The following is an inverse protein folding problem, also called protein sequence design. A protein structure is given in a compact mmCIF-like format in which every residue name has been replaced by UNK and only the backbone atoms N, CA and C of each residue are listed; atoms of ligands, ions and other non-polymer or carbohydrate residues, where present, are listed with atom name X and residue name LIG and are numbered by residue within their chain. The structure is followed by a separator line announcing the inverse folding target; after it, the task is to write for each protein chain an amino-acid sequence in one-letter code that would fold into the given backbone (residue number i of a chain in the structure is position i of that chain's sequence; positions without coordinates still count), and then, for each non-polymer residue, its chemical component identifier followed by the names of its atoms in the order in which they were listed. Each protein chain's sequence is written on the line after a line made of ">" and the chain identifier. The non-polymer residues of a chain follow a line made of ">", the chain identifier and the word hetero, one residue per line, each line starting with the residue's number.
data_IF_153273290437
#
_entry.id   IF_153273290437
#
_cell.length_a   1.000
_cell.length_b   1.000
_cell.length_c   1.000
_cell.angle_alpha   90.00
_cell.angle_beta   90.00
_cell.angle_gamma   90.00
#
_symmetry.space_group_name_H-M   'P 1'
#
loop_
_entity.id
_entity.type
_entity.pdbx_description
1 polymer ?
#
# COMPACT_ATOMS: atom_id res chain seq x y z
N UNK A 1 -23.37 -13.17 -4.08
CA UNK A 1 -24.37 -13.98 -5.05
C UNK A 1 -25.07 -14.50 -4.43
N UNK A 2 -26.66 -14.23 -4.75
CA UNK A 2 -27.42 -14.91 -4.13
C UNK A 2 -27.78 -16.02 -4.59
N UNK A 3 -28.07 -17.23 -3.42
CA UNK A 3 -29.04 -18.55 -3.86
C UNK A 3 -29.85 -18.53 -5.30
N UNK A 4 -29.41 -19.63 -6.06
CA UNK A 4 -30.94 -19.48 -7.45
C UNK A 4 -31.93 -20.15 -6.38
N UNK A 5 -33.02 -19.71 -6.61
CA UNK A 5 -34.77 -20.28 -6.22
C UNK A 5 -34.32 -21.76 -5.63
N UNK A 6 -34.06 -22.68 -7.10
CA UNK A 6 -33.90 -23.93 -7.32
C UNK A 6 -32.76 -24.68 -6.76
N UNK A 7 -32.07 -23.91 -5.61
CA UNK A 7 -30.64 -24.57 -4.61
C UNK A 7 -31.52 -26.45 -4.12
N UNK A 8 -30.44 -26.89 -3.85
CA UNK A 8 -30.65 -28.24 -3.63
C UNK A 8 -30.83 -28.08 -1.75
N UNK A 9 -31.57 -28.71 -0.94
CA UNK A 9 -31.01 -28.76 0.71
C UNK A 9 -29.36 -28.32 0.55
N UNK A 10 -28.63 -29.43 0.15
CA UNK A 10 -26.82 -29.65 0.44
C UNK A 10 -26.67 -28.35 -0.01
N UNK A 11 -27.00 -27.29 -1.24
CA UNK A 11 -26.57 -26.03 -1.77
C UNK A 11 -26.29 -25.39 -0.76
N UNK A 12 -27.87 -25.07 -0.16
CA UNK A 12 -28.21 -23.82 0.80
C UNK A 12 -27.51 -24.11 2.00
N UNK A 13 -27.39 -25.38 2.50
CA UNK A 13 -26.52 -25.82 3.60
C UNK A 13 -25.07 -24.93 3.58
N UNK A 14 -24.38 -25.82 2.39
CA UNK A 14 -23.18 -25.50 2.36
C UNK A 14 -22.80 -23.79 2.07
N UNK A 15 -23.76 -23.10 1.47
CA UNK A 15 -24.08 -21.97 1.20
C UNK A 15 -23.54 -20.93 2.53
N UNK A 16 -24.61 -20.88 3.41
CA UNK A 16 -24.77 -20.79 4.48
C UNK A 16 -23.83 -20.93 5.70
N UNK A 17 -23.57 -22.40 5.41
CA UNK A 17 -21.92 -22.46 6.36
C UNK A 17 -19.83 -21.95 5.79
N UNK A 18 -20.41 -21.47 4.66
CA UNK A 18 -19.53 -20.87 3.59
C UNK A 18 -19.68 -19.44 4.41
N UNK A 19 -20.46 -19.02 4.47
CA UNK A 19 -20.86 -17.61 4.73
C UNK A 19 -20.94 -17.35 6.10
N UNK A 20 -21.24 -18.01 7.03
CA UNK A 20 -21.06 -18.40 8.57
C UNK A 20 -19.00 -17.97 8.67
N UNK A 21 -18.52 -19.46 8.09
CA UNK A 21 -17.31 -19.38 8.43
C UNK A 21 -16.19 -18.36 7.53
N UNK A 22 -16.85 -17.01 6.12
CA UNK A 22 -16.45 -16.02 5.89
C UNK A 22 -16.94 -14.57 7.09
N UNK A 23 -17.85 -14.35 7.56
CA UNK A 23 -17.86 -14.05 8.43
C UNK A 23 -17.22 -14.42 9.72
N UNK A 24 -17.03 -15.11 10.08
CA UNK A 24 -16.06 -15.40 11.58
C UNK A 24 -14.87 -14.98 11.16
N UNK A 25 -14.28 -15.11 9.86
CA UNK A 25 -12.91 -15.23 9.33
C UNK A 25 -12.73 -13.22 9.43
N UNK A 26 -13.78 -12.78 8.51
CA UNK A 26 -13.81 -10.75 8.47
C UNK A 26 -14.37 -10.55 10.21
N UNK A 27 -14.78 -11.06 10.68
CA UNK A 27 -14.81 -10.73 12.15
C UNK A 27 -13.40 -10.76 12.80
N UNK A 28 -12.89 -11.90 12.96
CA UNK A 28 -11.37 -11.85 13.56
C UNK A 28 -10.47 -11.12 12.67
N UNK A 29 -10.67 -11.05 11.22
CA UNK A 29 -9.10 -9.69 11.20
C UNK A 29 -9.57 -8.37 11.38
N UNK A 30 -10.97 -7.98 11.87
CA UNK A 30 -11.56 -7.23 11.85
C UNK A 30 -11.22 -6.30 13.47
N UNK A 31 -11.39 -7.97 14.33
CA UNK A 31 -11.22 -7.56 15.50
C UNK A 31 -10.31 -6.50 16.27
N UNK A 32 -8.89 -6.87 15.63
CA UNK A 32 -8.00 -5.76 16.37
C UNK A 32 -8.24 -4.45 16.42
N UNK A 33 -8.81 -3.79 15.45
CA UNK A 33 -8.96 -2.65 14.76
C UNK A 33 -10.20 -2.03 15.98
N UNK A 34 -11.29 -2.60 16.31
CA UNK A 34 -12.16 -2.29 17.07
C UNK A 34 -11.46 -2.43 18.51
N UNK A 35 -10.70 -3.02 18.76
CA UNK A 35 -9.65 -3.14 19.91
C UNK A 35 -8.77 -1.61 20.15
N UNK A 36 -8.20 -1.27 19.02
CA UNK A 36 -7.00 -0.24 18.89
C UNK A 36 -8.19 0.96 18.71
N UNK A 37 -9.13 1.31 18.34
CA UNK A 37 -9.60 2.48 18.21
C UNK A 37 -10.05 2.99 19.95
N UNK A 38 -10.36 2.34 20.49
CA UNK A 38 -10.79 2.48 22.01
C UNK A 38 -9.59 3.09 22.92
N UNK A 39 -8.88 2.33 22.79
CA UNK A 39 -7.58 2.35 23.72
C UNK A 39 -6.79 3.32 22.79
N UNK A 40 -6.80 3.98 21.52
CA UNK A 40 -6.55 5.23 21.09
C UNK A 40 -6.94 6.44 22.07
N UNK A 41 -8.16 6.44 22.50
CA UNK A 41 -8.78 7.51 23.64
C UNK A 41 -8.30 7.00 25.64
N UNK A 42 -7.57 6.43 24.96
CA UNK A 42 -6.60 5.79 26.44
C UNK A 42 -6.50 7.26 27.33
N UNK A 43 -6.66 7.59 28.55
CA UNK A 43 -6.09 8.64 29.20
C UNK A 43 -4.43 8.08 29.60
N UNK A 44 -4.46 6.89 29.69
CA UNK A 44 -3.10 6.09 29.83
C UNK A 44 -1.88 6.53 29.55
N UNK A 45 -0.94 6.67 30.04
CA UNK A 45 0.54 6.74 29.41
C UNK A 45 0.71 5.83 28.53
N UNK A 46 0.39 4.75 28.34
CA UNK A 46 0.52 3.45 27.70
C UNK A 46 -0.97 2.87 26.79
N UNK A 47 -0.74 2.49 25.50
CA UNK A 47 -1.52 1.88 24.87
C UNK A 47 -2.36 0.75 25.20
N UNK A 48 -3.06 1.20 26.65
CA UNK A 48 -3.84 0.08 27.43
C UNK A 48 -5.38 0.45 27.55
N UNK A 49 -6.00 -0.81 27.58
CA UNK A 49 -7.49 -0.37 28.35
C UNK A 49 -7.49 -0.27 29.55
N UNK A 50 -8.02 0.67 30.54
CA UNK A 50 -7.60 1.27 32.02
C UNK A 50 -9.36 0.85 32.25
N UNK A 51 -8.96 0.43 33.82
CA UNK A 51 -9.95 0.18 34.71
C UNK A 51 -11.56 0.91 34.22
N UNK A 52 -11.01 2.09 34.30
CA UNK A 52 -12.40 2.99 34.21
C UNK A 52 -12.81 2.55 32.70
N UNK A 53 -11.69 2.64 31.80
CA UNK A 53 -12.46 2.69 30.37
C UNK A 53 -13.36 1.28 30.22
N UNK A 54 -13.29 0.19 31.28
CA UNK A 54 -14.16 -0.83 31.28
C UNK A 54 -15.20 -0.90 32.27
N UNK A 55 -14.83 0.13 33.29
CA UNK A 55 -16.46 0.59 34.13
C UNK A 55 -17.56 -0.39 33.53
N UNK A 56 -18.54 0.13 34.62
CA UNK A 56 -19.93 0.31 33.92
C UNK A 56 -21.19 0.85 34.76
N UNK A 57 -21.21 2.37 34.31
CA UNK A 57 -21.00 3.05 33.35
C UNK A 57 -19.97 3.51 33.35
N UNK A 58 -19.11 4.12 32.13
CA UNK A 58 -17.47 3.84 31.48
C UNK A 58 -17.34 4.98 32.02
N UNK A 59 -16.00 5.39 32.99
CA UNK A 59 -15.67 6.93 33.49
C UNK A 59 -15.58 7.79 32.26
N UNK A 60 -15.75 8.93 32.26
CA UNK A 60 -15.58 9.88 31.51
C UNK A 60 -13.86 10.22 31.68
N UNK A 61 -13.43 10.00 32.80
CA UNK A 61 -11.86 10.74 32.99
C UNK A 61 -11.03 9.35 32.27
N UNK A 62 -11.72 8.61 32.34
CA UNK A 62 -10.29 7.61 31.62
C UNK A 62 -10.67 7.81 30.11
N UNK A 63 -11.25 8.59 29.09
CA UNK A 63 -11.17 9.03 27.88
C UNK A 63 -10.28 10.03 27.26
N UNK A 64 -9.83 10.36 26.56
CA UNK A 64 -9.01 11.31 26.28
C UNK A 64 -8.28 11.97 25.04
N UNK A 65 -8.13 13.04 24.49
CA UNK A 65 -7.71 12.81 23.04
C UNK A 65 -6.41 13.31 23.36
N UNK A 66 -5.55 13.14 24.37
CA UNK A 66 -4.30 13.72 23.95
C UNK A 66 -2.73 13.06 23.15
N UNK A 67 -3.21 11.99 22.56
CA UNK A 67 -1.90 10.89 21.94
C UNK A 67 -2.64 12.31 20.63
N UNK A 68 -3.54 12.48 20.02
CA UNK A 68 -4.15 13.38 19.04
C UNK A 68 -3.57 14.77 19.26
N UNK A 69 -3.57 15.17 19.81
CA UNK A 69 -3.01 16.72 20.39
C UNK A 69 -1.31 16.15 20.70
N UNK A 70 -0.97 15.50 20.92
CA UNK A 70 0.54 15.55 20.38
C UNK A 70 0.84 15.00 19.54
N UNK A 71 0.17 14.29 18.68
CA UNK A 71 0.50 14.05 17.37
C UNK A 71 0.84 15.31 16.10
N UNK A 72 -0.04 16.50 16.67
CA UNK A 72 -0.09 17.77 16.27
C UNK A 72 0.77 18.75 16.42
N UNK A 73 1.10 18.89 17.89
CA UNK A 73 2.23 19.07 18.17
C UNK A 73 1.64 19.79 19.11
N UNK A 74 0.45 20.22 19.94
CA UNK A 74 -0.12 20.64 20.86
C UNK A 74 0.54 20.35 22.69
N UNK A 75 1.10 21.05 22.83
CA UNK A 75 2.21 21.08 24.55
C UNK A 75 1.26 21.75 25.35
N UNK A 76 -0.36 21.74 25.26
CA UNK A 76 -1.09 22.00 25.93
C UNK A 76 -1.05 21.20 27.50
N UNK A 77 -1.22 21.94 28.68
CA UNK A 77 -0.85 20.93 29.74
C UNK A 77 -1.59 19.63 30.42
N UNK A 78 -2.93 19.76 29.47
CA UNK A 78 -3.66 18.40 29.82
C UNK A 78 -2.48 17.48 28.57
N UNK A 79 -2.02 17.42 27.77
CA UNK A 79 -1.40 16.91 26.55
C UNK A 79 -0.05 16.36 27.60
N UNK A 80 0.66 17.30 28.17
CA UNK A 80 2.04 17.08 28.43
C UNK A 80 2.36 16.61 29.97
N UNK A 81 2.50 15.62 30.13
CA UNK A 81 2.63 15.36 31.82
C UNK A 81 4.34 14.14 31.45
N UNK A 82 4.50 13.79 32.86
CA UNK A 82 6.25 13.81 33.52
C UNK A 82 6.26 12.30 32.11
N UNK A 83 5.54 11.58 32.12
CA UNK A 83 5.38 10.49 31.61
C UNK A 83 5.21 10.20 30.41
N UNK A 84 4.57 11.45 29.23
CA UNK A 84 4.78 11.96 27.73
C UNK A 84 4.89 12.89 27.65
N UNK A 85 6.16 13.50 27.65
CA UNK A 85 6.60 14.59 26.89
C UNK A 85 6.37 15.23 25.88
N UNK A 86 5.84 16.34 25.35
CA UNK A 86 5.56 16.92 24.14
C UNK A 86 6.76 16.74 23.50
N UNK A 87 6.26 16.19 22.23
CA UNK A 87 7.36 15.96 21.07
C UNK A 87 6.60 16.16 19.42
N UNK A 88 7.22 17.46 18.74
CA UNK A 88 7.06 17.45 17.35
C UNK A 88 7.46 16.48 16.03
N UNK A 89 7.97 15.44 17.04
CA UNK A 89 8.35 14.41 16.40
C UNK A 89 7.71 13.18 15.62
N UNK A 90 6.72 13.40 15.71
CA UNK A 90 5.54 12.66 15.15
C UNK A 90 5.25 13.81 13.78
N UNK A 91 4.67 14.71 13.85
CA UNK A 91 4.96 15.57 12.63
C UNK A 91 5.48 15.54 11.79
N UNK A 92 6.74 15.63 11.92
CA UNK A 92 8.04 16.00 11.06
C UNK A 92 8.13 14.50 10.80
N UNK A 93 7.81 13.55 11.07
CA UNK A 93 8.11 12.11 11.07
C UNK A 93 7.02 11.97 10.09
N UNK A 94 5.34 12.29 9.98
CA UNK A 94 4.55 12.30 9.55
C UNK A 94 5.00 13.16 7.77
N UNK A 95 5.64 14.21 7.84
CA UNK A 95 5.70 14.71 6.89
C UNK A 95 7.03 14.38 5.96
N UNK A 96 7.77 13.93 6.85
CA UNK A 96 8.87 13.12 6.03
C UNK A 96 8.63 11.66 5.53
N UNK A 97 7.54 11.05 5.65
CA UNK A 97 6.78 9.92 5.12
C UNK A 97 6.26 10.21 3.98
N UNK A 98 5.43 11.11 4.18
CA UNK A 98 4.28 11.45 3.11
C UNK A 98 5.41 11.96 2.03
N UNK A 99 6.39 13.02 1.99
CA UNK A 99 7.32 12.93 1.35
C UNK A 99 8.15 12.83 0.44
N UNK A 100 8.42 10.86 0.99
CA UNK A 100 9.40 9.70 0.76
C UNK A 100 8.25 9.33 0.14
N UNK A 101 7.18 8.98 0.58
CA UNK A 101 6.00 7.90 -0.48
C UNK A 101 5.50 8.42 -1.55
N UNK A 102 5.77 9.54 -2.07
CA UNK A 102 4.69 10.38 -2.94
C UNK A 102 6.09 10.72 -4.35
N UNK A 103 7.04 11.18 -3.28
CA UNK A 103 8.43 10.72 -4.70
C UNK A 103 8.67 9.37 -4.84
N UNK A 104 8.75 8.22 -4.11
CA UNK A 104 9.09 6.97 -4.37
C UNK A 104 8.12 6.41 -5.17
N UNK A 105 6.24 6.56 -4.82
CA UNK A 105 5.74 6.55 -5.77
C UNK A 105 5.80 6.84 -6.67
N UNK A 106 5.74 8.14 -7.58
CA UNK A 106 5.69 8.65 -8.67
C UNK A 106 7.13 7.73 -9.57
N UNK A 107 8.24 7.84 -9.03
CA UNK A 107 8.93 7.29 -9.53
C UNK A 107 9.12 5.76 -9.86
N UNK A 108 8.38 4.77 -8.89
CA UNK A 108 8.45 3.78 -9.00
C UNK A 108 7.17 2.96 -10.25
N UNK A 109 6.13 3.84 -10.10
CA UNK A 109 4.85 3.99 -10.95
C UNK A 109 5.66 4.19 -12.61
N UNK A 110 6.60 5.89 -12.87
CA UNK A 110 6.72 5.55 -13.56
C UNK A 110 7.75 4.83 -14.15
N UNK A 111 8.80 4.07 -13.73
CA UNK A 111 9.77 3.18 -13.95
C UNK A 111 8.85 1.74 -14.09
N UNK A 112 7.80 1.63 -13.55
CA UNK A 112 7.50 0.02 -13.52
C UNK A 112 6.65 0.37 -14.81
N UNK A 113 5.75 1.50 -14.71
CA UNK A 113 4.94 1.05 -16.24
C UNK A 113 5.90 1.23 -17.23
N UNK A 114 6.80 1.82 -17.76
CA UNK A 114 7.43 1.46 -18.65
C UNK A 114 8.23 0.49 -18.77
N UNK A 115 8.79 -0.01 -17.45
CA UNK A 115 9.33 -1.62 -17.87
C UNK A 115 8.13 -2.48 -18.53
N UNK A 116 6.89 -2.35 -17.67
CA UNK A 116 6.28 -3.23 -18.03
C UNK A 116 5.65 -2.99 -19.91
N UNK A 117 5.39 -1.83 -20.33
CA UNK A 117 5.18 -1.76 -21.68
C UNK A 117 6.48 -2.33 -22.61
N UNK A 118 7.64 -2.01 -22.11
CA UNK A 118 8.81 -2.94 -22.73
C UNK A 118 8.17 -4.31 -22.72
N UNK A 119 8.71 -5.21 -21.77
CA UNK A 119 8.24 -6.70 -21.30
C UNK A 119 6.65 -6.93 -21.79
N UNK A 120 5.76 -5.99 -22.30
CA UNK A 120 4.42 -6.95 -23.08
C UNK A 120 4.79 -6.91 -24.77
N UNK A 121 5.97 -6.16 -24.91
CA UNK A 121 6.20 -6.51 -26.15
C UNK A 121 6.10 -8.06 -26.72
N UNK A 122 5.76 -8.58 -28.11
CA UNK A 122 5.90 -9.80 -28.50
C UNK A 122 7.50 -10.48 -28.56
N UNK A 123 8.31 -9.14 -29.41
CA UNK A 123 9.71 -9.77 -29.26
C UNK A 123 10.94 -9.46 -28.89
N UNK A 124 10.37 -8.91 -27.36
CA UNK A 124 11.52 -8.93 -26.40
C UNK A 124 12.41 -9.84 -25.95
N UNK A 125 13.70 -9.70 -26.29
CA UNK A 125 14.48 -10.59 -26.34
C UNK A 125 14.79 -10.81 -24.55
N UNK A 126 14.95 -11.85 -24.18
CA UNK A 126 15.61 -11.79 -22.52
C UNK A 126 14.35 -12.11 -21.81
N UNK A 127 13.18 -11.59 -22.06
CA UNK A 127 11.85 -10.93 -21.30
C UNK A 127 11.75 -11.65 -20.15
N UNK A 128 11.88 -13.03 -19.93
CA UNK A 128 11.96 -14.32 -18.76
C UNK A 128 12.95 -13.60 -17.40
N UNK A 129 14.36 -13.33 -18.09
CA UNK A 129 15.33 -13.03 -17.39
C UNK A 129 15.27 -11.36 -17.11
N UNK A 130 15.18 -10.46 -17.51
CA UNK A 130 14.84 -9.55 -17.17
C UNK A 130 13.52 -9.40 -16.43
N UNK A 131 12.39 -9.97 -16.58
CA UNK A 131 11.26 -10.18 -15.34
C UNK A 131 11.60 -10.78 -13.95
N UNK A 132 12.56 -11.97 -14.30
CA UNK A 132 13.19 -12.11 -12.72
C UNK A 132 13.86 -11.38 -11.88
N UNK A 133 15.14 -10.35 -13.16
CA UNK A 133 15.56 -9.73 -12.25
C UNK A 133 14.68 -8.45 -11.49
N UNK A 134 13.20 -7.87 -12.14
CA UNK A 134 12.87 -6.59 -11.81
C UNK A 134 12.17 -7.33 -10.56
N UNK A 135 11.52 -8.60 -10.50
CA UNK A 135 11.03 -8.97 -9.34
C UNK A 135 12.06 -9.59 -8.24
N UNK A 136 12.74 -9.61 -8.08
CA UNK A 136 13.80 -10.01 -7.43
C UNK A 136 13.85 -9.51 -6.01
N UNK A 137 13.88 -8.22 -6.09
CA UNK A 137 13.82 -7.72 -4.62
C UNK A 137 12.41 -7.64 -3.69
N UNK A 138 11.53 -8.64 -4.52
CA UNK A 138 10.13 -9.03 -4.16
C UNK A 138 10.32 -10.66 -3.07
N UNK A 139 11.44 -11.19 -4.16
CA UNK A 139 11.70 -12.81 -3.72
C UNK A 139 12.47 -12.66 -2.87
N UNK A 140 13.68 -11.95 -2.90
CA UNK A 140 14.47 -12.03 -1.49
C UNK A 140 14.02 -11.60 -0.08
N UNK A 141 14.50 -12.22 0.61
CA UNK A 141 13.88 -11.62 2.09
C UNK A 141 14.28 -10.38 2.76
N UNK A 142 12.66 -9.44 3.32
CA UNK A 142 13.20 -7.76 2.48
C UNK A 142 14.53 -7.45 4.19
N UNK A 143 15.08 -8.48 4.80
CA UNK A 143 16.44 -7.90 5.46
C UNK A 143 17.67 -8.60 5.28
N UNK A 144 17.81 -8.91 4.10
CA UNK A 144 18.46 -9.20 3.31
C UNK A 144 18.76 -8.30 1.98
N UNK A 145 17.62 -8.15 1.54
CA UNK A 145 17.65 -6.80 0.67
C UNK A 145 17.98 -5.41 1.37
N UNK A 146 17.60 -5.51 2.89
CA UNK A 146 17.90 -4.02 3.51
C UNK A 146 19.25 -3.68 3.87
N UNK A 147 19.95 -5.10 4.62
CA UNK A 147 20.91 -5.33 4.94
C UNK A 147 22.05 -4.72 3.40
N UNK A 148 21.68 -5.18 2.28
CA UNK A 148 22.54 -5.08 1.34
C UNK A 148 22.39 -3.78 0.46
N UNK A 149 21.39 -3.02 0.67
CA UNK A 149 21.26 -1.45 0.36
C UNK A 149 21.81 -0.79 1.52
N UNK A 150 22.51 -1.04 2.89
CA UNK A 150 22.86 -0.41 3.52
C UNK A 150 23.83 -0.10 3.42
N UNK A 151 24.81 -1.67 3.25
CA UNK A 151 26.25 -1.68 2.66
C UNK A 151 26.60 -0.90 1.46
N UNK A 152 25.48 -1.19 0.64
CA UNK A 152 26.08 -0.39 -0.79
C UNK A 152 25.84 1.10 -0.74
N UNK A 153 24.80 1.59 0.20
CA UNK A 153 24.33 3.13 0.51
C UNK A 153 25.54 3.90 1.27
N UNK A 154 26.53 2.78 2.32
CA UNK A 154 27.41 3.19 2.96
C UNK A 154 28.44 3.55 2.22
N UNK A 155 29.00 3.02 0.88
CA UNK A 155 29.70 3.02 0.16
C UNK A 155 29.84 5.07 -0.56
N UNK A 156 28.66 5.06 -1.15
CA UNK A 156 28.11 5.85 -1.56
C UNK A 156 27.89 7.13 -1.05
N UNK A 157 27.61 7.28 0.11
CA UNK A 157 27.30 8.35 1.01
C UNK A 157 25.72 8.87 0.99
N UNK A 158 24.87 7.44 1.09
CA UNK A 158 23.35 7.59 0.62
C UNK A 158 23.09 7.33 2.03
N UNK A 159 23.42 6.74 3.00
CA UNK A 159 23.02 6.27 4.05
C UNK A 159 22.55 7.70 5.31
N UNK A 160 21.13 7.58 5.73
CA UNK A 160 20.68 8.45 6.67
C UNK A 160 20.30 9.90 5.20
N UNK A 161 20.05 9.93 4.17
CA UNK A 161 19.77 10.85 3.13
C UNK A 161 18.13 10.60 2.66
N UNK A 162 17.63 11.60 2.53
CA UNK A 162 15.81 11.37 1.82
C UNK A 162 16.49 10.60 0.41
N UNK A 163 17.39 10.87 -0.73
CA UNK A 163 17.40 10.05 -1.82
C UNK A 163 17.73 8.73 -1.56
N UNK A 164 18.62 8.21 -0.49
CA UNK A 164 18.85 7.10 -0.23
C UNK A 164 17.29 6.18 0.33
N UNK A 165 16.95 6.57 0.92
CA UNK A 165 15.93 6.48 1.56
C UNK A 165 14.52 5.61 0.15
N UNK A 166 14.38 7.35 -0.38
CA UNK A 166 13.79 7.08 -1.63
C UNK A 166 14.11 5.85 -2.51
N UNK A 167 15.31 6.20 -3.06
CA UNK A 167 15.61 4.84 -4.09
C UNK A 167 15.89 3.51 -3.40
N UNK A 168 15.56 2.96 -2.23
CA UNK A 168 15.56 2.12 -1.59
C UNK A 168 14.16 1.58 -1.63
N UNK A 169 13.08 2.51 -1.67
CA UNK A 169 11.30 2.16 -1.39
C UNK A 169 10.97 2.36 -3.22
N UNK A 170 11.33 2.95 -4.09
CA UNK A 170 11.41 2.87 -5.71
C UNK A 170 11.55 1.66 -5.97
N UNK A 171 12.96 0.75 -5.17
CA UNK A 171 13.46 -0.64 -5.85
C UNK A 171 12.35 -1.67 -5.58
N UNK A 172 11.89 -1.33 -4.30
CA UNK A 172 10.36 -2.17 -3.63
C UNK A 172 9.50 -1.86 -3.73
N UNK A 173 8.89 -1.31 -4.68
CA UNK A 173 7.85 -0.87 -5.33
C UNK A 173 7.64 -1.08 -6.70
N UNK A 174 8.64 -1.32 -7.77
CA UNK A 174 8.81 -0.81 -8.84
C UNK A 174 8.32 -2.73 -9.28
N UNK A 175 8.79 -3.65 -8.42
CA UNK A 175 7.87 -4.47 -8.86
C UNK A 175 6.54 -4.73 -8.85
N UNK A 176 5.68 -4.05 -7.93
CA UNK A 176 4.29 -4.40 -7.66
C UNK A 176 3.93 -3.45 -9.17
N UNK A 177 4.18 -2.68 -9.25
CA UNK A 177 3.58 -1.99 -10.46
C UNK A 177 4.13 -2.56 -11.85
N UNK A 178 5.26 -3.26 -12.20
CA UNK A 178 5.52 -3.91 -13.21
C UNK A 178 4.57 -5.12 -13.25
N UNK A 179 4.10 -5.78 -12.73
CA UNK A 179 3.22 -6.85 -12.03
C UNK A 179 1.97 -6.24 -12.34
N UNK A 180 1.40 -5.50 -11.87
CA UNK A 180 -0.06 -4.99 -11.88
C UNK A 180 -0.35 -4.36 -13.12
N UNK A 181 0.74 -3.74 -13.64
CA UNK A 181 0.63 -3.04 -15.74
C UNK A 181 0.69 -4.07 -16.50
N UNK A 182 1.71 -5.22 -16.21
CA UNK A 182 1.83 -6.22 -17.34
C UNK A 182 0.61 -7.05 -17.16
N UNK A 183 0.00 -6.79 -16.18
CA UNK A 183 -1.26 -8.34 -15.95
C UNK A 183 -2.56 -8.06 -16.89
N UNK A 184 -2.21 -6.50 -16.47
CA UNK A 184 -3.34 -5.56 -17.35
C UNK A 184 -3.14 -5.55 -18.86
N UNK A 185 -1.91 -5.42 -19.36
CA UNK A 185 -1.72 -5.53 -20.54
C UNK A 185 -1.49 -6.84 -21.34
N UNK A 186 -1.86 -7.73 -20.65
CA UNK A 186 -2.10 -9.27 -20.83
C UNK A 186 -3.23 -9.08 -21.80
N UNK A 187 -4.37 -8.58 -21.04
CA UNK A 187 -6.04 -8.71 -21.43
C UNK A 187 -6.03 -7.89 -22.28
N UNK A 188 -5.11 -6.77 -22.84
CA UNK A 188 -5.31 -5.68 -24.23
C UNK A 188 -5.22 -6.21 -25.12
N UNK A 189 -6.67 -5.76 -26.02
CA UNK A 189 -6.43 -5.98 -27.48
C UNK A 189 -5.77 -5.25 -28.10
N UNK A 190 -4.75 -5.51 -28.95
CA UNK A 190 -3.69 -4.94 -30.07
C UNK A 190 -4.39 -4.42 -31.09
N UNK A 191 -5.72 -4.64 -31.74
CA UNK A 191 -6.39 -4.07 -32.67
C UNK A 191 -6.98 -2.91 -32.30
N UNK A 192 -7.24 -2.27 -31.08
CA UNK A 192 -7.16 -1.38 -30.77
C UNK A 192 -6.18 -0.22 -30.79
N UNK A 193 -4.94 -0.80 -31.03
CA UNK A 193 -4.17 0.13 -31.41
C UNK A 193 -3.90 0.25 -33.12
N UNK A 194 -3.94 -0.95 -33.77
CA UNK A 194 -3.59 -0.78 -35.10
C UNK A 194 -4.39 -0.40 -35.64
N UNK A 195 -6.34 -0.37 -35.53
CA UNK A 195 -7.49 0.48 -35.82
C UNK A 195 -7.33 2.32 -35.66
N UNK A 196 -6.42 2.48 -34.45
CA UNK A 196 -5.89 3.95 -34.49
C UNK A 196 -4.99 4.74 -35.71
N UNK A 197 -3.85 3.45 -35.64
CA UNK A 197 -2.99 3.72 -36.46
C UNK A 197 -3.54 4.15 -38.10
N UNK A 198 -4.47 3.27 -38.39
CA UNK A 198 -5.33 2.84 -39.47
C UNK A 198 -6.20 4.09 -39.65
N UNK A 199 -6.18 4.83 -38.62
CA UNK A 199 -6.94 6.19 -38.94
C UNK A 199 -5.79 7.67 -38.56
N UNK A 200 -5.02 7.06 -38.68
CA UNK A 200 -3.65 8.20 -39.26
C UNK A 200 -3.21 8.63 -37.58
N UNK A 201 -3.39 7.78 -36.90
CA UNK A 201 -3.38 8.71 -35.13
C UNK A 201 -1.47 8.29 -35.19
N UNK A 202 -0.87 9.62 -34.70
CA UNK A 202 0.66 9.01 -34.62
C UNK A 202 0.62 8.48 -33.11
N UNK A 203 2.31 7.27 -33.15
CA UNK A 203 2.06 7.28 -31.74
C UNK A 203 1.74 7.21 -30.33
N UNK A 204 2.24 8.74 -29.78
CA UNK A 204 2.16 9.52 -28.89
C UNK A 204 1.01 9.94 -29.14
N UNK A 205 -0.26 9.97 -29.73
CA UNK A 205 -1.57 9.86 -29.62
C UNK A 205 -2.04 9.14 -29.27
N UNK A 206 -1.91 7.90 -29.77
CA UNK A 206 -2.29 6.61 -29.45
C UNK A 206 -2.14 5.54 -28.35
N UNK A 207 -0.88 6.78 -27.86
CA UNK A 207 -0.31 5.94 -26.38
C UNK A 207 -1.45 6.90 -25.62
N UNK A 208 -1.07 8.11 -25.30
CA UNK A 208 -2.43 9.07 -24.53
C UNK A 208 -3.69 9.11 -24.33
N UNK A 209 -3.98 8.13 -25.84
CA UNK A 209 -5.66 8.22 -25.91
C UNK A 209 -5.87 7.24 -26.31
N UNK A 210 -5.14 6.07 -26.26
CA UNK A 210 -5.57 4.46 -26.18
C UNK A 210 -5.15 3.82 -25.40
N UNK A 211 -3.72 3.64 -25.41
CA UNK A 211 -3.04 2.78 -24.14
C UNK A 211 -3.31 3.09 -23.16
N UNK A 212 -3.09 4.42 -22.39
CA UNK A 212 -2.63 4.98 -21.56
C UNK A 212 -4.00 4.88 -20.53
N UNK A 213 -5.59 4.92 -21.02
CA UNK A 213 -6.43 5.13 -20.07
C UNK A 213 -6.73 3.79 -20.26
N UNK A 214 -6.67 2.94 -21.33
CA UNK A 214 -6.38 1.13 -20.45
C UNK A 214 -6.00 0.88 -19.61
N UNK A 215 -4.68 0.71 -19.90
CA UNK A 215 -3.40 0.16 -18.46
C UNK A 215 -3.87 1.06 -17.12
N UNK A 216 -4.37 2.66 -17.32
CA UNK A 216 -4.64 3.16 -15.92
C UNK A 216 -5.29 2.47 -14.60
N UNK A 217 -5.98 1.89 -14.61
CA UNK A 217 -6.43 0.97 -13.43
C UNK A 217 -5.33 0.46 -12.89
N UNK A 218 -4.36 -0.34 -13.79
CA UNK A 218 -3.54 -1.59 -13.78
C UNK A 218 -2.47 -0.29 -12.85
N UNK A 219 -2.07 1.16 -13.39
CA UNK A 219 -1.31 1.72 -13.05
C UNK A 219 -1.80 2.10 -11.26
N UNK A 220 -2.77 2.35 -11.62
CA UNK A 220 -3.37 3.05 -10.03
C UNK A 220 -2.86 2.03 -9.06
N UNK A 221 -3.42 0.65 -9.60
CA UNK A 221 -3.63 -0.46 -8.51
C UNK A 221 -2.06 -1.05 -8.39
N UNK A 222 -1.34 -0.03 -8.91
CA UNK A 222 0.65 -0.56 -8.86
C UNK A 222 0.95 0.61 -8.17
N UNK A 223 -0.03 1.69 -7.95
CA UNK A 223 0.69 2.84 -7.47
C UNK A 223 0.24 2.68 -6.05
N UNK A 224 -0.88 2.24 -5.43
CA UNK A 224 -1.46 2.26 -4.45
C UNK A 224 -0.73 0.92 -3.29
#
# INVERSE_FOLDING_TARGET
>A
MALPSYASPVQRTYYYFYLFFCTVVFFFLIAPLFAIIPISFSVSPFMVFTEGMLAWPPDPEAWSIRWYKNMIGDCSADVVSSTVPCSTKWMVGTVNSFYIGIIATVIATALGTLAALGLSRPHMPYKGLIMAILISPMIVPLIITAAGMFFFYARINLVYTFTGVILAHVALATPFVVITVTATLVGFDMNMVKAAQSLGAKPMRTFFKVIMPLILPGIISGAL
#
